data_IF_668832075077
#
_entry.id   IF_668832075077
#
_cell.length_a   1.000
_cell.length_b   1.000
_cell.length_c   1.000
_cell.angle_alpha   90.00
_cell.angle_beta   90.00
_cell.angle_gamma   90.00
#
_symmetry.space_group_name_H-M   'P 1'
#
loop_
_entity.id
_entity.type
_entity.pdbx_description
1 polymer ?
#
# COMPACT_ATOMS: atom_id res chain seq x y z
N UNK A 1 -21.29 11.55 11.34
CA UNK A 1 -20.85 12.43 11.74
C UNK A 1 -20.13 13.12 10.65
N UNK A 2 -20.46 14.37 11.05
CA UNK A 2 -19.71 15.71 10.30
C UNK A 2 -19.14 16.11 11.19
N UNK A 3 -17.59 16.20 10.83
CA UNK A 3 -16.40 17.12 11.34
C UNK A 3 -16.57 18.37 11.37
N UNK A 4 -16.52 19.11 11.93
CA UNK A 4 -16.57 20.83 11.86
C UNK A 4 -15.16 21.47 12.76
N UNK A 5 -14.68 22.44 12.09
CA UNK A 5 -13.42 23.59 12.94
C UNK A 5 -12.46 22.29 12.37
N UNK A 6 -12.18 21.59 11.47
CA UNK A 6 -10.68 20.91 11.32
C UNK A 6 -9.62 21.82 10.51
N UNK A 7 -9.31 22.51 11.17
CA UNK A 7 -8.21 24.20 10.98
C UNK A 7 -6.65 23.81 11.10
N UNK A 8 -6.52 22.67 12.09
CA UNK A 8 -4.96 22.53 12.07
C UNK A 8 -4.92 20.82 12.52
N UNK A 9 -3.89 20.38 11.89
CA UNK A 9 -3.11 18.62 11.97
C UNK A 9 -1.71 18.84 12.32
N UNK A 10 -1.35 18.07 13.60
CA UNK A 10 -0.26 18.28 14.14
C UNK A 10 0.84 17.29 13.12
N UNK A 11 0.35 16.46 12.90
CA UNK A 11 0.95 15.13 11.52
C UNK A 11 1.24 16.12 10.57
N UNK A 12 0.95 16.80 9.67
CA UNK A 12 1.02 17.53 8.92
C UNK A 12 1.79 19.03 9.22
N UNK A 13 1.99 19.39 10.15
CA UNK A 13 2.94 20.86 10.87
C UNK A 13 4.01 19.97 11.11
N UNK A 14 3.73 18.81 11.41
CA UNK A 14 5.57 18.35 11.23
C UNK A 14 6.03 18.20 9.83
N UNK A 15 4.99 16.95 9.61
CA UNK A 15 5.52 16.66 7.81
C UNK A 15 5.90 17.96 7.14
N UNK A 16 5.66 18.95 7.19
CA UNK A 16 5.83 20.24 6.14
C UNK A 16 7.04 20.51 6.99
N UNK A 17 7.53 20.89 8.34
CA UNK A 17 8.91 21.40 9.28
C UNK A 17 9.90 20.41 9.37
N UNK A 18 9.58 18.88 9.17
CA UNK A 18 10.64 17.90 9.37
C UNK A 18 10.39 16.35 8.63
N UNK A 19 10.24 16.87 7.21
CA UNK A 19 9.58 15.54 6.31
C UNK A 19 10.13 14.37 6.31
N UNK A 20 11.44 14.19 7.16
CA UNK A 20 12.23 13.23 6.96
C UNK A 20 11.87 12.57 8.35
N UNK A 21 11.40 13.02 9.50
CA UNK A 21 11.61 12.79 10.97
C UNK A 21 9.89 11.32 10.88
N UNK A 22 9.48 10.69 11.95
CA UNK A 22 8.49 10.07 12.41
C UNK A 22 7.32 11.28 12.51
N UNK A 23 5.92 11.20 11.96
CA UNK A 23 4.76 11.88 12.37
C UNK A 23 3.92 11.94 13.36
N UNK A 24 3.91 10.20 13.91
CA UNK A 24 3.32 10.31 14.42
C UNK A 24 3.08 10.37 16.08
N UNK A 25 1.55 10.86 16.70
CA UNK A 25 1.84 11.65 17.79
C UNK A 25 2.67 11.17 19.06
N UNK A 26 2.89 9.95 19.26
CA UNK A 26 4.07 9.67 20.53
C UNK A 26 5.39 9.73 20.15
N UNK A 27 5.68 10.14 19.05
CA UNK A 27 7.04 10.47 18.06
C UNK A 27 6.98 11.77 18.17
N UNK A 28 5.85 12.83 17.97
CA UNK A 28 6.02 14.26 18.07
C UNK A 28 6.44 14.50 19.61
N UNK A 29 5.23 13.93 20.78
CA UNK A 29 5.36 13.86 22.12
C UNK A 29 6.71 14.00 22.53
N UNK A 30 7.30 12.81 22.49
CA UNK A 30 8.68 12.31 22.78
C UNK A 30 9.34 13.38 22.66
N UNK A 31 9.30 14.12 21.43
CA UNK A 31 11.06 14.78 19.98
C UNK A 31 10.39 16.47 20.71
N UNK A 32 8.87 16.83 20.54
CA UNK A 32 8.90 18.70 21.77
C UNK A 32 8.34 18.90 22.62
N UNK A 33 7.89 18.00 23.57
CA UNK A 33 7.67 17.39 24.97
C UNK A 33 8.52 17.13 25.85
N UNK A 34 9.20 16.06 25.73
CA UNK A 34 10.04 15.21 26.63
C UNK A 34 9.20 13.83 26.99
N UNK A 35 7.55 13.64 26.13
CA UNK A 35 6.32 12.89 27.42
C UNK A 35 6.45 11.96 26.50
N UNK A 36 6.62 10.69 27.62
CA UNK A 36 5.52 9.64 26.95
C UNK A 36 4.60 9.51 27.31
N UNK A 37 4.06 8.89 26.14
CA UNK A 37 2.17 8.56 26.69
C UNK A 37 1.78 7.05 26.51
N UNK A 38 0.86 6.35 26.93
CA UNK A 38 -0.06 5.17 26.74
C UNK A 38 0.21 5.11 25.70
N UNK A 39 0.66 4.01 25.23
CA UNK A 39 0.60 3.29 23.74
C UNK A 39 -0.86 2.57 23.53
N UNK A 40 -0.93 2.35 22.27
CA UNK A 40 -2.03 1.24 21.45
C UNK A 40 -1.76 0.11 22.22
N UNK A 41 -0.69 -0.86 22.39
CA UNK A 41 0.20 -1.61 22.61
C UNK A 41 -0.32 -1.93 24.24
N UNK A 42 -0.07 -0.85 25.23
CA UNK A 42 -0.51 -0.98 26.35
C UNK A 42 -1.55 -1.23 26.61
N UNK A 43 -2.91 -0.98 26.00
CA UNK A 43 -4.32 -1.01 25.71
C UNK A 43 -4.54 -2.44 25.20
N UNK A 44 -4.17 -2.41 23.65
CA UNK A 44 -4.93 -3.29 23.13
C UNK A 44 -3.74 -4.90 23.55
N UNK A 45 -2.90 -5.00 23.93
CA UNK A 45 -1.60 -6.05 23.88
C UNK A 45 -1.24 -5.95 22.24
N UNK A 46 -0.13 -6.95 22.29
CA UNK A 46 0.48 -7.20 20.49
C UNK A 46 0.29 -8.57 20.59
N UNK A 47 0.32 -9.08 19.08
CA UNK A 47 0.28 -10.56 18.35
C UNK A 47 -0.97 -10.82 18.56
N UNK A 48 -1.28 -12.40 18.74
CA UNK A 48 -2.46 -13.05 18.58
C UNK A 48 -3.21 -12.85 19.81
N UNK A 49 -2.52 -12.23 20.52
CA UNK A 49 -3.55 -12.06 21.48
C UNK A 49 -3.66 -10.45 21.68
N UNK A 50 -3.86 -9.84 20.65
CA UNK A 50 -4.19 -8.47 20.32
C UNK A 50 -5.75 -8.54 20.57
N UNK A 51 -6.44 -7.52 21.76
CA UNK A 51 -7.52 -7.05 21.59
C UNK A 51 -7.84 -5.96 20.39
N UNK A 52 -9.18 -5.81 19.94
CA UNK A 52 -9.48 -4.68 19.23
C UNK A 52 -9.98 -3.57 20.17
N UNK A 53 -10.02 -2.14 19.99
CA UNK A 53 -10.31 -1.16 20.96
C UNK A 53 -11.36 -1.11 21.49
N UNK A 54 -12.59 -1.86 20.55
CA UNK A 54 -13.62 -1.92 21.36
C UNK A 54 -14.11 -2.89 22.10
N UNK A 55 -13.06 -3.18 22.95
CA UNK A 55 -13.21 -4.49 23.74
C UNK A 55 -12.07 -3.70 25.34
N UNK A 56 -11.46 -2.62 24.40
CA UNK A 56 -11.07 -2.36 26.01
C UNK A 56 -11.62 -0.95 27.05
N UNK A 57 -11.32 -1.32 28.32
CA UNK A 57 -12.08 -0.65 29.36
C UNK A 57 -12.27 0.63 28.98
N UNK A 58 -13.57 1.21 29.15
CA UNK A 58 -14.19 2.67 29.17
C UNK A 58 -13.24 3.31 30.02
N UNK A 59 -12.72 3.46 30.93
CA UNK A 59 -11.68 4.14 32.31
C UNK A 59 -10.31 4.20 31.07
N UNK A 60 -9.71 2.96 30.69
CA UNK A 60 -8.46 3.13 30.30
C UNK A 60 -8.77 3.76 29.14
N UNK A 61 -9.77 3.62 28.20
CA UNK A 61 -10.26 4.20 26.64
C UNK A 61 -9.78 5.91 26.88
N UNK A 62 -10.53 6.30 27.93
CA UNK A 62 -11.38 7.40 27.85
C UNK A 62 -10.13 8.00 28.66
N UNK A 63 -8.55 7.92 29.76
CA UNK A 63 -7.62 8.07 29.92
C UNK A 63 -6.51 8.56 28.93
N UNK A 64 -6.79 6.94 27.52
CA UNK A 64 -5.71 7.36 26.15
C UNK A 64 -5.94 8.30 25.77
N UNK A 65 -7.60 8.41 25.28
CA UNK A 65 -8.05 9.57 24.41
C UNK A 65 -7.72 10.48 24.99
N UNK A 66 -7.78 11.01 26.77
CA UNK A 66 -7.52 11.93 27.00
C UNK A 66 -6.25 12.55 26.87
N UNK A 67 -5.42 11.87 27.04
CA UNK A 67 -3.88 12.11 27.01
C UNK A 67 -3.57 12.23 25.56
N UNK A 68 -4.43 11.81 24.53
CA UNK A 68 -3.69 11.79 23.25
C UNK A 68 -4.22 13.68 22.67
N UNK A 69 -5.51 13.83 23.19
CA UNK A 69 -5.65 15.13 22.76
C UNK A 69 -5.23 16.21 23.52
N UNK A 70 -4.44 16.28 24.60
CA UNK A 70 -3.73 16.79 25.28
C UNK A 70 -2.23 17.05 24.58
N UNK A 71 -2.00 16.13 24.42
CA UNK A 71 -0.42 15.77 23.90
C UNK A 71 -0.27 16.37 22.31
N UNK A 72 -1.82 16.57 21.69
CA UNK A 72 -2.13 17.20 20.23
C UNK A 72 -1.73 18.47 20.46
N UNK A 73 -2.86 18.74 21.30
CA UNK A 73 -2.81 20.55 21.78
C UNK A 73 -1.64 21.10 22.03
N UNK A 74 -0.60 20.45 22.86
CA UNK A 74 0.54 20.90 23.42
C UNK A 74 1.71 21.02 22.09
N UNK A 75 1.55 19.37 21.60
CA UNK A 75 2.56 19.86 20.17
C UNK A 75 1.88 21.01 18.83
N UNK A 76 0.71 21.02 18.76
CA UNK A 76 0.33 22.10 18.39
C UNK A 76 0.69 23.42 18.53
N UNK A 77 0.97 23.79 20.16
CA UNK A 77 1.50 24.82 20.68
C UNK A 77 3.00 25.77 20.01
N UNK A 78 3.71 23.86 20.26
CA UNK A 78 5.14 24.41 19.94
C UNK A 78 5.56 23.92 18.40
N UNK A 79 4.48 23.29 17.33
CA UNK A 79 5.12 23.39 16.23
C UNK A 79 4.07 24.73 15.24
N UNK A 80 3.31 25.30 15.34
CA UNK A 80 2.57 26.07 14.66
C UNK A 80 3.35 27.32 14.75
N UNK A 81 3.64 28.37 15.64
CA UNK A 81 4.70 29.52 15.89
C UNK A 81 5.85 29.28 14.99
N UNK A 82 6.34 27.53 14.59
CA UNK A 82 7.46 27.51 13.65
C UNK A 82 7.13 27.89 11.99
N UNK A 83 6.08 27.46 11.92
CA UNK A 83 5.23 27.33 10.62
C UNK A 83 5.00 28.74 10.27
N UNK A 84 4.34 29.41 11.21
CA UNK A 84 3.67 30.74 11.40
C UNK A 84 5.39 31.83 10.92
N UNK A 85 6.56 31.70 10.94
CA UNK A 85 7.33 31.99 11.47
C UNK A 85 8.22 32.22 9.81
N UNK A 86 7.62 31.32 9.04
CA UNK A 86 8.20 30.88 7.52
C UNK A 86 6.85 31.09 6.46
N UNK A 87 6.30 32.04 5.86
CA UNK A 87 5.40 31.82 4.83
C UNK A 87 5.47 30.98 3.40
N UNK A 88 6.62 30.47 3.14
CA UNK A 88 6.71 29.31 2.28
C UNK A 88 6.00 27.70 2.86
N UNK A 89 6.84 27.70 4.31
CA UNK A 89 6.22 26.92 4.99
C UNK A 89 4.36 26.41 5.43
N UNK A 90 4.17 27.84 5.75
CA UNK A 90 2.60 28.49 5.86
C UNK A 90 2.17 27.85 4.31
N UNK A 91 2.14 28.47 3.49
CA UNK A 91 1.87 27.95 2.45
C UNK A 91 1.73 26.52 1.97
N UNK A 92 2.39 26.15 2.07
CA UNK A 92 2.29 24.81 1.88
C UNK A 92 1.66 23.82 2.63
N UNK A 93 1.71 24.31 4.36
CA UNK A 93 0.87 23.78 5.01
C UNK A 93 -0.79 23.82 5.22
N UNK A 94 -0.81 25.18 4.68
CA UNK A 94 -2.39 25.55 4.32
C UNK A 94 -2.59 24.81 3.02
N UNK A 95 -1.91 24.50 1.86
CA UNK A 95 -2.62 23.64 0.72
C UNK A 95 -2.81 22.15 1.30
N UNK A 96 -1.80 21.06 2.07
CA UNK A 96 -2.05 20.12 2.78
C UNK A 96 -3.21 20.34 3.94
N UNK A 97 -3.78 20.87 4.47
CA UNK A 97 -4.75 21.04 4.96
C UNK A 97 -6.28 21.05 3.58
N UNK A 98 -5.97 22.02 2.80
CA UNK A 98 -6.52 22.22 2.01
C UNK A 98 -7.11 21.03 1.45
N UNK A 99 -5.97 20.21 0.58
CA UNK A 99 -5.70 19.05 0.35
C UNK A 99 -7.00 17.97 1.12
N UNK A 100 -6.57 17.83 2.90
CA UNK A 100 -7.09 16.77 3.41
C UNK A 100 -8.88 16.41 2.98
N UNK A 101 -9.62 18.02 3.26
CA UNK A 101 -11.10 17.63 2.46
C UNK A 101 -11.16 17.13 1.13
N UNK A 102 -10.74 16.88 0.30
CA UNK A 102 -10.47 16.54 -1.39
C UNK A 102 -10.46 15.20 -0.94
N UNK A 103 -8.98 15.27 -0.21
CA UNK A 103 -9.02 13.59 -0.38
C UNK A 103 -10.11 12.54 0.62
N UNK A 104 -10.47 13.55 1.75
CA UNK A 104 -11.83 12.87 2.40
C UNK A 104 -12.88 12.17 1.71
N UNK A 105 -12.84 13.45 0.77
CA UNK A 105 -14.43 13.32 -0.61
C UNK A 105 -14.36 12.51 -1.56
N UNK A 106 -12.45 11.88 -1.69
CA UNK A 106 -12.18 10.91 -2.81
C UNK A 106 -12.18 9.98 -2.29
N UNK A 107 -12.00 9.59 -1.00
CA UNK A 107 -12.06 8.38 -0.53
C UNK A 107 -13.60 8.03 -0.15
N UNK A 108 -14.22 8.80 0.85
CA UNK A 108 -15.76 8.52 0.98
C UNK A 108 -16.34 8.42 -0.64
N UNK A 109 -15.86 8.57 -1.67
CA UNK A 109 -17.01 8.06 -2.94
C UNK A 109 -16.28 7.30 -3.02
N UNK A 110 -14.67 7.11 -3.11
CA UNK A 110 -14.37 5.35 -3.70
C UNK A 110 -14.16 5.14 -5.12
N UNK A 111 -13.97 4.32 -5.71
CA UNK A 111 -13.45 4.43 -7.00
C UNK A 111 -14.50 2.70 -7.06
N UNK A 112 -15.16 2.89 -7.85
CA UNK A 112 -16.08 1.58 -8.93
C UNK A 112 -15.61 0.63 -9.56
N UNK A 113 -15.85 -0.39 -9.12
CA UNK A 113 -15.18 -1.92 -9.84
C UNK A 113 -15.99 -2.80 -10.33
N UNK A 114 -15.36 -3.21 -11.68
CA UNK A 114 -16.24 -3.81 -12.79
C UNK A 114 -16.10 -5.20 -12.11
N UNK A 115 -16.37 -5.68 -11.18
CA UNK A 115 -16.05 -7.47 -10.38
C UNK A 115 -16.41 -8.70 -11.45
N UNK A 116 -17.12 -8.66 -12.27
CA UNK A 116 -17.04 -9.37 -13.39
C UNK A 116 -15.46 -9.30 -14.64
N UNK A 117 -15.62 -8.27 -14.67
CA UNK A 117 -14.35 -7.88 -15.18
C UNK A 117 -13.19 -8.15 -14.87
N UNK A 118 -13.08 -8.28 -13.54
CA UNK A 118 -11.68 -8.73 -12.91
C UNK A 118 -11.69 -9.92 -12.36
N UNK A 119 -13.19 -10.58 -12.07
CA UNK A 119 -13.39 -12.60 -12.14
C UNK A 119 -12.79 -13.01 -13.32
N UNK A 120 -13.42 -12.31 -14.45
CA UNK A 120 -12.52 -12.96 -16.19
C UNK A 120 -11.50 -13.05 -15.96
N UNK A 121 -10.60 -12.03 -15.37
CA UNK A 121 -9.38 -11.92 -15.73
C UNK A 121 -8.51 -12.56 -14.54
N UNK A 122 -8.73 -12.96 -13.55
CA UNK A 122 -8.39 -13.70 -12.27
C UNK A 122 -8.57 -14.97 -12.94
N UNK A 123 -9.55 -15.63 -13.67
CA UNK A 123 -9.78 -16.84 -14.03
C UNK A 123 -8.72 -17.20 -14.91
N UNK A 124 -8.47 -16.39 -16.48
CA UNK A 124 -7.45 -15.93 -17.47
C UNK A 124 -5.99 -16.30 -16.84
N UNK A 125 -5.48 -15.56 -15.62
CA UNK A 125 -4.54 -15.42 -15.10
C UNK A 125 -4.03 -16.77 -14.40
N UNK A 126 -5.41 -17.33 -13.77
CA UNK A 126 -5.07 -18.33 -13.16
C UNK A 126 -4.51 -20.03 -13.70
N UNK A 127 -5.35 -19.35 -14.82
CA UNK A 127 -5.35 -20.78 -16.15
C UNK A 127 -3.81 -20.53 -16.80
N UNK A 128 -3.09 -19.45 -16.92
CA UNK A 128 -2.00 -19.29 -17.29
C UNK A 128 -0.90 -19.46 -16.63
N UNK A 129 -1.17 -18.82 -15.24
CA UNK A 129 -0.01 -19.78 -14.19
C UNK A 129 -0.02 -21.19 -13.71
N UNK A 130 -1.07 -21.89 -14.04
CA UNK A 130 -0.77 -23.12 -14.14
C UNK A 130 -0.30 -24.06 -15.40
N UNK A 131 -0.21 -23.22 -16.00
CA UNK A 131 0.19 -23.95 -17.30
C UNK A 131 1.51 -24.02 -17.16
N UNK A 132 2.50 -22.45 -16.91
CA UNK A 132 4.04 -22.02 -16.67
C UNK A 132 4.56 -23.02 -15.40
N UNK A 133 3.25 -23.23 -14.45
CA UNK A 133 3.85 -24.63 -13.33
C UNK A 133 4.05 -26.04 -14.30
N UNK A 134 3.13 -26.08 -15.48
CA UNK A 134 3.64 -27.04 -15.97
C UNK A 134 4.91 -27.31 -16.88
N UNK A 135 5.21 -26.00 -17.30
CA UNK A 135 6.30 -26.24 -18.04
C UNK A 135 7.46 -25.78 -17.52
N UNK A 136 7.58 -25.44 -16.13
CA UNK A 136 8.49 -25.42 -15.06
C UNK A 136 8.91 -27.05 -14.79
N UNK A 137 7.53 -27.38 -14.60
CA UNK A 137 8.31 -29.11 -14.52
C UNK A 137 8.59 -29.88 -14.83
N UNK A 138 8.18 -29.65 -16.76
CA UNK A 138 8.73 -30.11 -17.38
C UNK A 138 10.50 -29.77 -17.77
N UNK A 139 11.00 -28.42 -18.18
CA UNK A 139 12.22 -27.86 -17.75
C UNK A 139 13.13 -28.77 -16.26
N UNK A 140 12.36 -28.85 -15.42
CA UNK A 140 12.85 -29.06 -14.41
C UNK A 140 12.78 -30.68 -14.10
N UNK A 141 12.19 -31.44 -14.88
CA UNK A 141 12.16 -32.68 -14.79
C UNK A 141 11.34 -33.28 -13.82
N UNK A 142 11.03 -32.37 -12.49
CA UNK A 142 10.49 -33.14 -11.97
C UNK A 142 9.25 -31.64 -11.03
N UNK A 143 8.53 -32.13 -10.05
CA UNK A 143 7.48 -30.91 -9.57
C UNK A 143 8.05 -30.23 -8.44
N UNK A 144 8.31 -29.10 -8.47
CA UNK A 144 8.63 -28.47 -7.24
C UNK A 144 7.82 -27.18 -6.95
N UNK A 145 8.09 -26.68 -5.86
CA UNK A 145 7.19 -24.89 -5.51
C UNK A 145 8.34 -24.15 -5.89
N UNK A 146 7.45 -23.20 -6.57
CA UNK A 146 7.62 -22.50 -7.57
C UNK A 146 7.80 -20.87 -6.51
N UNK A 147 7.49 -20.54 -5.51
CA UNK A 147 7.80 -20.03 -4.26
C UNK A 147 8.15 -20.00 -3.47
N UNK A 148 9.23 -21.20 -3.20
CA UNK A 148 10.19 -21.57 -2.42
C UNK A 148 11.53 -21.32 -2.87
N UNK A 149 12.42 -20.25 -2.09
CA UNK A 149 13.65 -20.06 -2.74
C UNK A 149 14.53 -21.02 -2.53
N UNK A 150 14.28 -22.33 -1.64
CA UNK A 150 15.29 -22.91 -1.38
C UNK A 150 15.09 -24.06 -2.57
N UNK A 151 14.05 -24.63 -2.61
CA UNK A 151 13.92 -25.86 -3.86
C UNK A 151 14.19 -25.16 -5.18
N UNK A 152 14.22 -24.22 -5.47
CA UNK A 152 14.45 -23.36 -6.77
C UNK A 152 16.17 -23.26 -6.85
N UNK A 153 16.83 -22.72 -5.50
CA UNK A 153 18.09 -22.82 -5.38
C UNK A 153 18.54 -24.64 -5.60
N UNK A 154 17.68 -25.40 -4.99
CA UNK A 154 18.01 -27.19 -5.52
C UNK A 154 18.41 -27.10 -7.12
N UNK A 155 17.26 -26.65 -7.88
CA UNK A 155 16.57 -27.04 -8.91
C UNK A 155 17.83 -26.13 -9.63
N UNK A 156 17.79 -25.32 -9.55
CA UNK A 156 18.46 -24.36 -10.72
C UNK A 156 20.55 -24.41 -10.62
N UNK A 157 20.90 -24.98 -9.12
CA UNK A 157 22.17 -24.80 -9.23
C UNK A 157 22.55 -26.21 -8.67
N UNK A 158 21.90 -27.02 -8.33
CA UNK A 158 22.25 -28.25 -8.00
C UNK A 158 21.91 -29.33 -9.44
N UNK A 159 20.80 -29.29 -9.98
CA UNK A 159 20.19 -30.29 -10.48
C UNK A 159 20.23 -29.58 -11.97
N UNK A 160 20.55 -28.18 -12.79
CA UNK A 160 20.35 -27.38 -14.21
C UNK A 160 21.80 -27.07 -13.79
N UNK A 161 22.84 -27.15 -12.86
CA UNK A 161 24.07 -26.53 -12.93
C UNK A 161 24.44 -24.82 -13.87
N UNK A 162 23.43 -24.17 -13.41
CA UNK A 162 23.13 -22.77 -13.00
C UNK A 162 24.34 -21.87 -12.83
N UNK A 163 24.86 -20.99 -12.86
CA UNK A 163 25.74 -20.03 -12.40
C UNK A 163 25.30 -19.74 -11.24
N UNK A 164 25.58 -18.72 -10.22
CA UNK A 164 25.28 -18.89 -8.92
C UNK A 164 25.94 -17.48 -9.14
N UNK A 165 24.96 -16.18 -9.23
CA UNK A 165 24.76 -14.80 -10.01
C UNK A 165 25.37 -14.21 -8.60
N UNK A 166 24.46 -14.38 -7.80
CA UNK A 166 24.15 -13.40 -6.07
C UNK A 166 24.25 -14.37 -4.94
N UNK A 167 24.90 -13.86 -3.53
CA UNK A 167 24.17 -14.84 -2.76
C UNK A 167 23.67 -13.89 -1.91
N UNK A 168 22.61 -14.30 -0.50
CA UNK A 168 21.83 -13.23 0.06
C UNK A 168 23.23 -13.22 1.61
N UNK A 169 22.63 -11.98 2.40
CA UNK A 169 22.87 -11.37 3.30
C UNK A 169 23.89 -12.96 4.24
N UNK A 170 22.88 -13.99 4.16
CA UNK A 170 22.98 -15.08 5.15
C UNK A 170 24.20 -16.30 4.20
N UNK A 171 25.10 -16.06 2.82
CA UNK A 171 25.74 -16.79 2.52
C UNK A 171 24.59 -17.95 1.49
N UNK A 172 23.14 -17.80 1.72
CA UNK A 172 22.55 -18.68 0.44
C UNK A 172 22.38 -18.16 -1.03
N UNK A 173 22.12 -19.08 -2.03
CA UNK A 173 22.21 -18.55 -3.27
C UNK A 173 20.70 -17.73 -3.66
N UNK A 174 20.94 -16.41 -4.15
CA UNK A 174 19.79 -15.77 -4.50
C UNK A 174 18.99 -16.50 -5.55
N UNK A 175 17.95 -16.43 -5.52
CA UNK A 175 16.93 -16.51 -6.47
C UNK A 175 15.78 -15.52 -6.27
N UNK A 176 16.69 -14.11 -6.27
CA UNK A 176 15.57 -12.71 -6.16
C UNK A 176 15.47 -12.39 -7.85
N UNK A 177 14.65 -11.46 -8.11
CA UNK A 177 14.34 -10.87 -9.50
C UNK A 177 15.44 -10.98 -10.25
N UNK A 178 16.08 -9.81 -9.94
CA UNK A 178 17.62 -9.31 -10.55
C UNK A 178 18.47 -10.56 -10.86
N UNK A 179 18.38 -11.69 -10.00
CA UNK A 179 19.08 -12.81 -10.32
C UNK A 179 18.36 -13.70 -11.90
N UNK A 180 17.04 -13.78 -11.16
CA UNK A 180 16.54 -14.44 -12.49
C UNK A 180 16.21 -13.49 -13.77
N UNK A 181 16.47 -12.60 -13.89
CA UNK A 181 16.14 -11.78 -15.26
C UNK A 181 17.78 -11.86 -16.16
N UNK A 182 18.92 -11.85 -15.18
CA UNK A 182 20.05 -12.05 -15.63
C UNK A 182 19.80 -13.85 -16.04
N UNK A 183 19.68 -14.51 -15.45
CA UNK A 183 19.58 -15.99 -15.72
C UNK A 183 18.73 -16.23 -17.38
N UNK A 184 17.42 -15.35 -17.21
CA UNK A 184 16.71 -15.46 -18.13
C UNK A 184 17.20 -14.83 -19.75
N UNK A 185 18.18 -14.10 -19.95
CA UNK A 185 19.14 -14.15 -21.03
C UNK A 185 19.56 -15.53 -21.80
N UNK A 186 19.75 -16.48 -20.70
CA UNK A 186 20.74 -18.54 -21.22
C UNK A 186 19.71 -19.37 -21.04
N UNK A 187 18.82 -18.82 -20.09
CA UNK A 187 18.19 -20.29 -19.35
C UNK A 187 16.53 -20.09 -19.23
N UNK A 188 15.81 -21.10 -19.69
CA UNK A 188 13.90 -20.89 -20.49
C UNK A 188 13.66 -20.64 -18.80
N UNK A 189 14.11 -21.70 -17.82
CA UNK A 189 13.52 -21.81 -16.42
C UNK A 189 13.33 -20.19 -15.78
N UNK A 190 14.16 -19.43 -15.35
CA UNK A 190 14.16 -18.31 -14.98
C UNK A 190 13.09 -17.40 -15.43
N UNK A 191 13.01 -17.48 -17.07
CA UNK A 191 12.27 -16.69 -17.58
C UNK A 191 10.92 -16.92 -17.68
N UNK A 192 10.07 -18.41 -17.19
CA UNK A 192 9.06 -18.68 -16.98
C UNK A 192 8.73 -18.41 -15.20
N UNK A 193 9.23 -18.23 -14.52
CA UNK A 193 9.61 -18.38 -12.85
C UNK A 193 9.12 -16.41 -12.51
N UNK A 194 9.71 -15.60 -13.99
CA UNK A 194 9.44 -14.17 -13.39
C UNK A 194 8.30 -13.54 -14.14
N UNK A 195 7.64 -14.63 -15.26
CA UNK A 195 6.28 -14.62 -15.48
C UNK A 195 5.60 -15.33 -14.58
N UNK A 196 5.72 -16.75 -14.15
CA UNK A 196 4.53 -16.84 -12.94
C UNK A 196 4.57 -15.77 -12.02
N UNK A 197 5.70 -15.38 -11.08
CA UNK A 197 6.15 -14.50 -10.22
C UNK A 197 4.96 -13.20 -10.61
N UNK A 198 4.96 -12.70 -11.63
CA UNK A 198 4.50 -11.60 -12.01
C UNK A 198 2.74 -11.76 -12.17
N UNK A 199 2.25 -12.92 -13.14
CA UNK A 199 1.27 -13.37 -13.12
C UNK A 199 0.62 -13.60 -11.53
N UNK A 200 1.13 -14.27 -10.63
CA UNK A 200 0.81 -14.21 -9.24
C UNK A 200 0.44 -13.51 -8.66
N UNK A 201 1.18 -12.07 -8.54
CA UNK A 201 1.14 -11.11 -7.67
C UNK A 201 -0.29 -9.69 -8.50
N UNK A 202 0.20 -10.02 -9.85
CA UNK A 202 -1.30 -9.04 -10.09
C UNK A 202 -2.40 -9.69 -9.76
N UNK A 203 -2.50 -11.49 -10.14
CA UNK A 203 -3.86 -12.02 -9.49
C UNK A 203 -4.29 -11.85 -7.95
N UNK A 204 -2.95 -12.45 -7.66
CA UNK A 204 -3.67 -12.19 -5.82
C UNK A 204 -3.93 -11.10 -5.12
N UNK A 205 -2.76 -9.66 -5.45
CA UNK A 205 -3.08 -8.50 -5.30
C UNK A 205 -4.07 -7.46 -5.62
N UNK A 206 -4.24 -7.78 -7.13
CA UNK A 206 -5.38 -6.75 -7.73
C UNK A 206 -6.92 -8.02 -8.06
N UNK A 207 -6.83 -8.53 -9.12
CA UNK A 207 -7.82 -9.00 -9.69
C UNK A 207 -8.82 -10.16 -8.62
N UNK A 208 -7.69 -10.71 -7.72
CA UNK A 208 -8.71 -11.76 -6.59
C UNK A 208 -9.30 -10.02 -5.49
N UNK A 209 -8.11 -9.76 -5.02
CA UNK A 209 -8.51 -8.84 -3.40
C UNK A 209 -9.47 -7.89 -3.60
N UNK A 210 -9.08 -6.85 -5.26
CA UNK A 210 -9.87 -5.60 -5.35
C UNK A 210 -11.56 -6.43 -5.05
N UNK A 211 -12.01 -7.03 -6.27
CA UNK A 211 -13.20 -7.80 -6.23
C UNK A 211 -13.46 -8.16 -4.72
N UNK A 212 -12.94 -8.43 -3.90
CA UNK A 212 -13.28 -8.52 -2.37
C UNK A 212 -13.68 -7.31 -1.41
N UNK A 213 -12.70 -6.39 -1.57
CA UNK A 213 -12.74 -5.46 -1.14
C UNK A 213 -13.92 -4.29 -1.73
N UNK A 214 -14.27 -4.88 -2.98
CA UNK A 214 -15.64 -3.67 -3.21
C UNK A 214 -16.90 -3.84 -2.24
N UNK A 215 -17.28 -2.83 -1.44
CA UNK A 215 -18.29 -2.77 -0.99
C UNK A 215 -19.76 -3.27 -1.64
N UNK A 216 -20.55 -4.46 -1.30
CA UNK A 216 -21.26 -5.22 -2.00
C UNK A 216 -22.64 -3.94 -2.27
N UNK A 217 -22.86 -2.81 -1.32
CA UNK A 217 -24.05 -2.13 -1.59
C UNK A 217 -23.53 -1.18 -2.75
N UNK A 218 -22.31 -0.55 -3.02
CA UNK A 218 -21.90 0.10 -3.90
C UNK A 218 -20.78 0.15 -5.27
N UNK A 219 -20.60 -1.34 -5.40
CA UNK A 219 -19.61 -1.91 -5.71
C UNK A 219 -18.38 -0.93 -5.83
N UNK A 220 -17.87 -0.23 -5.24
CA UNK A 220 -16.82 0.63 -4.93
C UNK A 220 -15.77 0.35 -3.90
N UNK A 221 -14.78 0.44 -4.30
CA UNK A 221 -13.24 0.07 -3.02
C UNK A 221 -12.94 1.68 -2.86
N UNK A 222 -12.46 1.30 -1.24
CA UNK A 222 -12.10 2.57 -0.83
C UNK A 222 -10.65 2.41 -0.20
N UNK A 223 -9.81 3.43 -0.71
CA UNK A 223 -8.34 3.33 -0.11
C UNK A 223 -7.83 4.56 0.79
N UNK A 224 -7.41 4.11 1.60
CA UNK A 224 -6.86 5.17 2.05
C UNK A 224 -5.55 6.53 1.31
N UNK A 225 -5.59 7.65 1.73
CA UNK A 225 -4.66 8.21 0.55
C UNK A 225 -3.96 9.13 2.17
N UNK A 226 -3.09 8.68 2.19
CA UNK A 226 -1.91 9.72 3.36
C UNK A 226 -0.94 10.64 2.82
N UNK A 227 -0.81 11.55 3.38
CA UNK A 227 -0.19 12.58 3.37
C UNK A 227 1.04 12.80 3.63
N UNK A 228 1.19 12.49 4.56
CA UNK A 228 2.51 12.66 6.02
C UNK A 228 3.64 11.16 5.37
N UNK A 229 3.77 10.76 4.53
CA UNK A 229 4.53 9.76 4.58
C UNK A 229 5.70 9.40 3.44
N UNK A 230 5.66 10.41 2.27
CA UNK A 230 6.65 10.50 1.00
C UNK A 230 7.54 11.65 1.34
N UNK A 231 8.83 11.38 1.35
CA UNK A 231 9.58 13.00 1.72
C UNK A 231 9.32 13.43 0.49
N UNK A 232 9.17 13.33 -0.66
CA UNK A 232 8.96 13.61 -1.60
C UNK A 232 7.78 14.55 -1.95
N UNK A 233 6.37 14.86 -0.78
CA UNK A 233 5.42 15.35 -1.43
C UNK A 233 4.26 14.72 -2.07
N UNK A 234 4.68 12.94 -2.43
CA UNK A 234 3.52 12.31 -2.90
C UNK A 234 2.95 12.18 -1.76
N UNK A 235 1.51 11.29 -2.62
CA UNK A 235 0.58 10.56 -1.72
C UNK A 235 0.71 9.48 -1.22
N UNK A 236 0.65 8.68 -1.06
CA UNK A 236 0.57 7.00 -0.64
C UNK A 236 -0.86 6.69 -0.52
N UNK A 237 -0.99 5.48 -1.11
CA UNK A 237 -2.57 4.93 -1.41
C UNK A 237 -2.41 4.00 -0.63
N UNK A 238 -2.98 3.49 0.61
CA UNK A 238 -3.12 2.38 1.29
C UNK A 238 -4.58 1.71 1.75
N UNK A 239 -4.47 0.38 1.84
CA UNK A 239 -5.71 -0.86 1.82
C UNK A 239 -6.50 -0.42 1.07
N UNK A 240 -6.85 -0.64 -0.01
CA UNK A 240 -5.82 -1.03 -0.90
C UNK A 240 -4.63 -0.23 -1.47
N UNK A 241 -3.48 -0.45 -1.73
CA UNK A 241 -2.65 0.09 -2.83
C UNK A 241 -3.25 0.12 -3.79
N UNK A 242 -3.55 1.73 -4.62
CA UNK A 242 -4.53 1.63 -6.03
C UNK A 242 -2.84 2.60 -6.91
N UNK A 243 -2.25 3.07 -6.12
CA UNK A 243 -1.14 3.76 -6.94
C UNK A 243 0.02 2.47 -7.87
N UNK A 244 0.56 1.40 -7.26
CA UNK A 244 0.88 0.41 -7.74
C UNK A 244 -0.09 -0.59 -9.06
N UNK A 245 -0.83 -0.11 -9.50
CA UNK A 245 -1.48 -0.90 -10.64
C UNK A 245 -0.31 -0.99 -11.58
N UNK A 246 0.40 -2.39 -11.92
CA UNK A 246 1.08 -2.23 -13.16
C UNK A 246 0.42 -1.26 -14.48
N UNK A 247 1.40 -1.15 -15.55
CA UNK A 247 1.12 -0.39 -16.35
C UNK A 247 2.07 -0.89 -17.58
N UNK A 248 3.26 -1.32 -17.32
CA UNK A 248 4.09 -2.09 -18.36
C UNK A 248 3.66 -2.94 -19.25
N UNK A 249 2.83 -4.11 -18.30
CA UNK A 249 2.33 -4.91 -18.88
C UNK A 249 0.65 -4.89 -19.20
N UNK A 250 0.95 -5.94 -20.55
CA UNK A 250 -0.20 -6.20 -21.11
C UNK A 250 -1.72 -6.13 -19.95
N UNK A 251 -1.27 -7.76 -19.09
CA UNK A 251 -2.05 -8.04 -17.82
C UNK A 251 -2.21 -7.09 -17.15
N UNK A 252 -1.27 -6.22 -16.94
CA UNK A 252 -1.57 -4.98 -15.63
C UNK A 252 -2.57 -4.09 -16.11
N UNK A 253 -1.94 -3.76 -17.43
CA UNK A 253 -3.56 -2.74 -17.90
C UNK A 253 -4.46 -3.06 -18.33
N UNK A 254 -4.65 -4.17 -18.01
CA UNK A 254 -6.20 -4.64 -18.36
C UNK A 254 -6.79 -4.93 -17.01
N UNK A 255 -6.13 -4.87 -15.69
CA UNK A 255 -6.25 -4.43 -14.62
C UNK A 255 -7.43 -3.35 -14.71
N UNK A 256 -7.23 -2.20 -15.28
CA UNK A 256 -6.82 -0.79 -15.29
C UNK A 256 -8.42 -0.60 -15.62
N UNK A 257 -8.99 -1.69 -16.79
CA UNK A 257 -10.08 -1.61 -17.56
C UNK A 257 -11.64 -1.80 -16.47
N UNK A 258 -10.99 -2.62 -15.57
CA UNK A 258 -12.20 -2.85 -14.65
C UNK A 258 -12.38 -1.72 -13.73
N UNK A 259 -11.26 -0.49 -13.47
CA UNK A 259 -11.63 0.92 -12.93
C UNK A 259 -12.70 1.33 -13.78
N UNK A 260 -13.83 1.99 -13.12
CA UNK A 260 -14.77 2.16 -14.78
C UNK A 260 -15.50 3.53 -13.91
N UNK A 261 -16.40 4.64 -14.65
CA UNK A 261 -16.91 5.78 -14.16
C UNK A 261 -18.23 5.26 -14.57
N UNK A 262 -19.50 5.71 -13.46
CA UNK A 262 -20.68 5.68 -13.64
C UNK A 262 -21.14 6.21 -14.90
N UNK A 263 -21.95 5.71 -15.93
CA UNK A 263 -22.37 6.18 -17.05
C UNK A 263 -22.79 7.83 -17.10
N UNK A 264 -23.11 8.22 -16.17
CA UNK A 264 -23.34 9.57 -16.23
C UNK A 264 -21.97 10.53 -15.70
N UNK A 265 -21.32 10.08 -15.14
CA UNK A 265 -19.60 10.86 -14.95
C UNK A 265 -18.96 10.70 -16.18
N UNK A 266 -19.55 10.07 -17.22
CA UNK A 266 -18.58 9.82 -18.22
C UNK A 266 -19.32 10.74 -19.57
N UNK A 267 -20.05 11.17 -19.59
CA UNK A 267 -21.03 12.08 -20.35
C UNK A 267 -20.27 13.93 -19.68
N UNK A 268 -20.35 13.92 -18.90
CA UNK A 268 -19.71 15.08 -17.97
C UNK A 268 -18.17 15.54 -18.23
N UNK A 269 -17.87 14.22 -18.07
CA UNK A 269 -15.84 14.67 -18.57
C UNK A 269 -15.91 15.06 -19.89
N UNK A 270 -16.63 14.00 -20.89
CA UNK A 270 -16.22 14.34 -22.23
C UNK A 270 -16.92 15.87 -22.91
N UNK A 271 -17.76 16.28 -22.03
CA UNK A 271 -18.48 18.03 -21.95
C UNK A 271 -17.58 19.02 -21.75
N UNK A 272 -17.00 18.58 -20.49
CA UNK A 272 -15.51 19.48 -19.76
C UNK A 272 -14.40 19.68 -20.82
N UNK A 273 -14.07 18.31 -21.63
CA UNK A 273 -12.62 18.26 -22.58
C UNK A 273 -13.57 18.91 -23.73
N UNK A 274 -14.55 19.16 -23.73
CA UNK A 274 -14.71 19.43 -25.46
C UNK A 274 -15.05 21.27 -25.70
N UNK A 275 -15.34 22.16 -24.01
CA UNK A 275 -15.14 23.70 -23.94
C UNK A 275 -13.96 23.85 -23.38
#
# INVERSE_FOLDING_TARGET
IEVQGYAHDTMLQSYVLEVHMPHGLSSLAQRHLGRSGITFEDLCGKGANQISFDQVDIAKAAEYSSEDSDQTLDVHRVLWPQLQADNKLKFIYELEIASSETLYRIERNGVLIDAPTLAKQSHELGQRILQLETEAYEIAGQPFNLSSPKQLGEIFFDKLGMPVVKKTATGARSTDEEVLEKLAEDYPLPAKLLEHRGLAKLKGTYTDKLAQLALPRTGRVHTHYAQAVAVTGRLSSNDPNLQNIPIRTPEGRRVREAFVAPTVARLEWLVQLVE
#
